data_IF_722698615401
#
_entry.id   IF_722698615401
#
_cell.length_a   1.000
_cell.length_b   1.000
_cell.length_c   1.000
_cell.angle_alpha   90.00
_cell.angle_beta   90.00
_cell.angle_gamma   90.00
#
_symmetry.space_group_name_H-M   'P 1'
#
loop_
_entity.id
_entity.type
_entity.pdbx_description
1 polymer ?
#
# COMPACT_ATOMS: atom_id res chain seq x y z
N UNK A 1 -26.93 -3.63 5.49
CA UNK A 1 -27.63 -3.17 5.90
C UNK A 1 -28.82 -2.17 5.76
N UNK A 2 -29.99 -2.10 6.56
CA UNK A 2 -30.46 -0.59 6.73
C UNK A 2 -29.65 0.00 7.42
N UNK A 3 -29.16 -0.08 8.52
CA UNK A 3 -28.37 0.57 9.99
C UNK A 3 -26.74 0.66 9.63
N UNK A 4 -26.46 0.32 8.24
CA UNK A 4 -25.27 0.93 7.51
C UNK A 4 -24.00 -0.21 8.21
N UNK A 5 -24.59 -1.31 8.52
CA UNK A 5 -23.47 -2.32 8.98
C UNK A 5 -22.75 -2.94 7.81
N UNK A 6 -21.67 -3.53 7.69
CA UNK A 6 -21.21 -4.13 6.67
C UNK A 6 -20.40 -5.20 7.69
N UNK A 7 -20.63 -7.05 6.57
CA UNK A 7 -20.06 -8.09 7.16
C UNK A 7 -18.83 -7.98 6.98
N UNK A 8 -17.82 -8.26 8.10
CA UNK A 8 -16.10 -8.32 7.93
C UNK A 8 -15.53 -9.57 6.61
N UNK A 9 -15.97 -10.69 6.01
CA UNK A 9 -16.12 -11.12 4.78
C UNK A 9 -17.22 -11.26 4.20
N UNK A 10 -16.95 -10.98 2.67
CA UNK A 10 -18.24 -10.99 1.24
C UNK A 10 -17.57 -12.25 0.71
N UNK A 11 -18.46 -13.02 0.30
CA UNK A 11 -19.91 -13.49 0.72
C UNK A 11 -19.83 -13.62 2.08
N UNK A 12 -21.35 -12.94 2.63
CA UNK A 12 -21.78 -12.89 4.35
C UNK A 12 -21.97 -14.40 5.05
N UNK A 13 -21.21 -15.52 4.25
CA UNK A 13 -21.45 -16.60 4.03
C UNK A 13 -20.99 -17.33 6.23
N UNK A 14 -20.17 -16.96 6.64
CA UNK A 14 -19.98 -16.43 8.09
C UNK A 14 -20.56 -15.23 8.42
N UNK A 15 -21.04 -15.42 9.14
CA UNK A 15 -22.07 -14.48 9.80
C UNK A 15 -21.45 -12.83 10.61
N UNK A 16 -20.05 -12.42 10.26
CA UNK A 16 -19.53 -11.85 11.04
C UNK A 16 -19.52 -10.45 10.73
N UNK A 17 -20.32 -9.81 11.82
CA UNK A 17 -20.50 -8.47 11.72
C UNK A 17 -20.30 -7.71 13.13
N UNK A 18 -18.96 -7.62 12.98
CA UNK A 18 -18.16 -7.48 14.49
C UNK A 18 -18.08 -5.41 14.35
N UNK A 19 -18.67 -4.79 13.37
CA UNK A 19 -18.57 -3.68 13.52
C UNK A 19 -16.91 -3.18 13.45
N UNK A 20 -15.75 -4.03 12.92
CA UNK A 20 -14.69 -4.00 12.69
C UNK A 20 -14.43 -2.58 11.72
N UNK A 21 -13.33 -2.10 12.01
CA UNK A 21 -12.80 -0.88 10.75
C UNK A 21 -12.22 -1.78 9.45
N UNK A 22 -10.64 -2.24 9.93
CA UNK A 22 -9.89 -2.71 8.62
C UNK A 22 -10.75 -3.61 7.74
N UNK A 23 -11.12 -4.80 7.85
CA UNK A 23 -11.80 -5.39 7.30
C UNK A 23 -13.20 -5.05 5.83
N UNK A 24 -14.00 -4.06 6.89
CA UNK A 24 -15.43 -3.46 5.93
C UNK A 24 -14.87 -2.47 5.45
N UNK A 25 -12.97 -1.96 5.56
CA UNK A 25 -12.51 -0.73 4.80
C UNK A 25 -12.22 -1.37 3.13
N UNK A 26 -12.47 -2.71 3.21
CA UNK A 26 -11.92 -3.15 1.66
C UNK A 26 -13.10 -2.74 0.55
N UNK A 27 -14.34 -2.60 1.27
CA UNK A 27 -15.40 -1.94 0.27
C UNK A 27 -15.10 -0.75 -0.72
N UNK A 28 -14.32 0.03 0.49
CA UNK A 28 -13.53 1.36 -0.37
C UNK A 28 -13.15 1.28 -1.33
N UNK A 29 -11.42 0.53 -0.36
CA UNK A 29 -10.59 -0.02 -1.51
C UNK A 29 -11.06 -0.57 -2.70
N UNK A 30 -11.33 -1.34 -2.66
CA UNK A 30 -11.14 -2.11 -3.70
C UNK A 30 -12.32 -1.07 -5.12
N UNK A 31 -13.44 -0.36 -4.79
CA UNK A 31 -13.97 0.84 -5.18
C UNK A 31 -13.30 1.62 -5.94
N UNK A 32 -12.07 2.22 -5.10
CA UNK A 32 -10.71 3.29 -5.51
C UNK A 32 -9.91 2.51 -6.55
N UNK A 33 -9.45 1.08 -5.98
CA UNK A 33 -8.72 0.35 -7.13
C UNK A 33 -9.73 0.20 -8.32
N UNK A 34 -11.23 -0.42 -8.63
CA UNK A 34 -11.46 -0.58 -9.55
C UNK A 34 -11.62 0.80 -10.49
N UNK A 35 -11.39 2.07 -10.01
CA UNK A 35 -11.59 3.24 -10.72
C UNK A 35 -10.38 3.58 -10.77
N UNK A 36 -9.44 3.45 -10.30
CA UNK A 36 -7.93 3.65 -10.72
C UNK A 36 -7.27 2.75 -11.27
N UNK A 37 -7.35 1.16 -11.55
CA UNK A 37 -7.49 0.30 -12.62
C UNK A 37 -7.96 0.20 -13.62
N UNK A 38 -9.27 0.87 -13.93
CA UNK A 38 -10.22 0.69 -15.34
C UNK A 38 -10.81 1.80 -15.41
N UNK A 39 -10.84 2.79 -14.63
CA UNK A 39 -11.51 4.15 -14.94
C UNK A 39 -13.26 4.13 -14.68
N UNK A 40 -13.05 2.53 -14.15
CA UNK A 40 -14.58 2.39 -13.70
C UNK A 40 -15.06 2.91 -12.66
N UNK A 41 -16.11 3.83 -13.15
CA UNK A 41 -16.89 5.08 -11.99
C UNK A 41 -18.16 3.98 -11.36
N UNK A 42 -18.83 3.32 -11.77
CA UNK A 42 -20.12 2.62 -11.54
C UNK A 42 -19.74 2.00 -10.37
N UNK A 43 -19.16 1.22 -9.57
CA UNK A 43 -19.00 1.01 -8.12
C UNK A 43 -19.20 2.01 -7.69
N UNK A 44 -18.60 2.58 -7.52
CA UNK A 44 -18.47 4.12 -6.24
C UNK A 44 -19.92 4.82 -6.61
N UNK A 45 -20.63 4.96 -7.72
CA UNK A 45 -22.31 5.56 -7.60
C UNK A 45 -22.91 4.60 -7.44
N UNK A 46 -22.66 3.73 -7.56
CA UNK A 46 -23.84 2.36 -7.36
C UNK A 46 -23.92 2.31 -5.64
N UNK A 47 -22.62 2.41 -5.00
CA UNK A 47 -22.48 2.12 -3.84
C UNK A 47 -22.00 3.20 -2.86
N UNK A 48 -21.92 4.71 -2.97
CA UNK A 48 -21.79 5.66 -2.39
C UNK A 48 -22.89 6.39 -1.52
N UNK A 49 -23.81 5.69 -1.52
CA UNK A 49 -25.26 5.63 -0.34
C UNK A 49 -25.03 4.88 0.87
N UNK A 50 -24.76 3.53 0.67
CA UNK A 50 -24.24 2.63 1.47
C UNK A 50 -23.00 2.82 1.81
N UNK A 51 -22.12 3.48 1.25
CA UNK A 51 -20.60 3.48 2.25
C UNK A 51 -21.09 4.91 3.10
N UNK A 52 -21.44 5.61 2.88
CA UNK A 52 -21.84 7.01 3.40
C UNK A 52 -22.77 6.40 4.88
N UNK A 53 -23.69 5.37 4.82
CA UNK A 53 -24.14 4.88 5.95
C UNK A 53 -23.27 4.39 6.80
N UNK A 54 -22.06 3.45 6.21
CA UNK A 54 -21.49 3.03 7.25
C UNK A 54 -20.45 4.01 7.80
N UNK A 55 -20.22 4.67 6.87
CA UNK A 55 -19.09 5.65 8.09
C UNK A 55 -19.65 6.81 8.59
N UNK A 56 -21.29 6.94 8.93
CA UNK A 56 -22.44 7.50 9.55
C UNK A 56 -22.40 6.36 10.89
N UNK A 57 -22.48 5.30 10.54
CA UNK A 57 -22.89 4.01 11.44
C UNK A 57 -21.62 4.29 12.09
N UNK A 58 -20.26 3.90 12.20
CA UNK A 58 -19.32 4.03 12.79
C UNK A 58 -18.81 5.05 13.76
N UNK A 59 -18.78 6.73 12.95
CA UNK A 59 -18.84 7.83 13.59
C UNK A 59 -19.92 7.61 14.74
N UNK A 60 -21.13 7.20 14.38
CA UNK A 60 -22.21 7.67 15.33
C UNK A 60 -22.16 6.54 16.63
N UNK A 61 -21.39 5.65 16.38
CA UNK A 61 -21.31 4.56 17.48
C UNK A 61 -20.21 4.19 18.25
N UNK A 62 -19.06 4.62 17.46
CA UNK A 62 -17.77 4.83 18.02
C UNK A 62 -16.85 5.76 18.38
N UNK A 63 -17.14 6.52 17.44
CA UNK A 63 -16.04 7.65 18.04
C UNK A 63 -16.33 8.43 19.14
N UNK A 64 -14.99 8.56 19.76
CA UNK A 64 -14.74 9.21 20.92
C UNK A 64 -13.47 10.63 20.72
N UNK A 65 -14.01 11.38 21.03
CA UNK A 65 -12.68 12.80 20.98
C UNK A 65 -12.01 12.74 19.79
N UNK A 66 -12.50 12.14 18.41
CA UNK A 66 -12.26 12.05 17.18
C UNK A 66 -11.33 10.99 16.87
N UNK A 67 -11.32 9.91 17.39
CA UNK A 67 -10.78 8.75 17.42
C UNK A 67 -11.71 7.48 17.65
N UNK A 68 -11.21 6.55 17.13
CA UNK A 68 -11.90 4.94 17.02
C UNK A 68 -11.26 3.48 17.85
N UNK A 69 -11.88 3.75 19.20
CA UNK A 69 -11.62 2.90 19.94
C UNK A 69 -11.99 1.11 19.35
N UNK A 70 -12.51 0.94 18.60
CA UNK A 70 -13.11 -0.14 17.91
C UNK A 70 -12.17 -0.97 17.06
N UNK A 71 -11.38 -1.77 17.48
CA UNK A 71 -10.45 -2.54 16.82
C UNK A 71 -11.10 -4.24 16.91
N UNK A 72 -10.96 -5.13 16.31
CA UNK A 72 -11.22 -6.54 16.34
C UNK A 72 -9.79 -7.39 16.05
N UNK A 73 -9.25 -6.95 15.00
CA UNK A 73 -8.58 -8.19 14.46
C UNK A 73 -7.03 -7.35 14.24
N UNK A 74 -6.60 -6.05 14.71
CA UNK A 74 -5.37 -5.38 14.52
C UNK A 74 -4.96 -5.77 13.52
N UNK A 75 -3.32 -6.08 13.72
CA UNK A 75 -2.56 -6.32 12.69
C UNK A 75 -2.71 -7.85 12.77
N UNK A 76 -3.60 -8.60 11.93
CA UNK A 76 -3.65 -9.73 12.13
C UNK A 76 -2.74 -10.78 11.34
N UNK A 77 -2.44 -11.51 12.14
CA UNK A 77 -0.93 -12.49 11.08
C UNK A 77 0.08 -12.09 11.65
N UNK A 78 0.68 -11.13 12.78
CA UNK A 78 1.63 -10.41 13.00
C UNK A 78 2.74 -11.60 13.53
N UNK A 79 3.67 -11.81 12.51
CA UNK A 79 4.80 -12.95 13.06
C UNK A 79 5.33 -13.32 14.54
N UNK A 80 5.02 -14.48 15.26
CA UNK A 80 5.50 -14.63 16.33
C UNK A 80 6.98 -14.57 16.08
N UNK A 81 7.68 -14.66 17.95
CA UNK A 81 8.87 -15.01 17.83
C UNK A 81 9.25 -16.22 17.70
N UNK A 82 8.41 -16.83 18.38
CA UNK A 82 8.06 -18.46 18.35
C UNK A 82 7.41 -19.23 17.79
N UNK A 83 8.04 -20.01 16.78
CA UNK A 83 7.27 -20.42 15.27
C UNK A 83 6.12 -21.18 15.64
N UNK A 84 6.17 -21.85 16.71
CA UNK A 84 5.11 -22.93 16.96
C UNK A 84 3.97 -22.24 17.46
N UNK A 85 3.66 -20.60 17.92
CA UNK A 85 2.47 -19.81 18.29
C UNK A 85 1.95 -19.37 16.87
N UNK A 86 0.22 -19.36 16.96
CA UNK A 86 -0.43 -18.96 15.96
C UNK A 86 -0.63 -17.60 16.05
N UNK A 87 -0.48 -17.03 17.14
CA UNK A 87 -0.43 -15.62 17.39
C UNK A 87 0.57 -14.89 18.02
N UNK A 88 1.05 -13.59 18.22
CA UNK A 88 2.22 -13.13 18.66
C UNK A 88 1.55 -12.69 20.24
N UNK A 89 2.38 -13.12 21.45
CA UNK A 89 2.21 -12.48 22.30
C UNK A 89 3.14 -11.56 22.77
N UNK A 90 3.64 -11.13 22.90
CA UNK A 90 4.68 -10.04 22.78
C UNK A 90 4.32 -8.94 22.57
N UNK A 91 3.60 -8.36 23.71
CA UNK A 91 3.15 -6.74 23.43
C UNK A 91 4.11 -5.91 22.67
N UNK A 92 5.40 -5.94 22.92
CA UNK A 92 6.32 -5.06 21.78
C UNK A 92 6.06 -5.10 20.09
N UNK A 93 5.48 -6.18 19.92
CA UNK A 93 4.93 -6.62 18.49
C UNK A 93 3.75 -6.51 18.18
N UNK A 94 3.01 -5.94 18.91
CA UNK A 94 1.47 -5.71 18.94
C UNK A 94 1.46 -4.55 18.95
N UNK A 95 0.42 -4.18 17.65
CA UNK A 95 0.17 -2.82 17.24
C UNK A 95 -1.28 -2.18 17.63
N UNK A 96 -0.84 -1.07 18.60
CA UNK A 96 -2.82 -0.49 18.87
C UNK A 96 -3.09 -0.65 18.09
N UNK A 97 -4.57 -1.02 18.64
CA UNK A 97 -5.84 -1.30 17.55
C UNK A 97 -6.35 -0.23 17.41
N UNK A 98 -6.75 0.67 18.42
CA UNK A 98 -7.14 2.51 18.27
C UNK A 98 -6.35 3.23 17.44
N UNK A 99 -5.04 2.85 17.35
CA UNK A 99 -4.45 3.40 16.05
C UNK A 99 -4.82 3.09 15.25
N UNK A 100 -4.71 1.64 15.03
CA UNK A 100 -5.01 0.96 13.32
C UNK A 100 -6.11 2.01 13.10
N UNK A 101 -7.65 0.86 13.86
CA UNK A 101 -8.53 1.35 13.25
C UNK A 101 -8.66 3.19 12.71
N UNK A 102 -8.70 3.89 13.81
CA UNK A 102 -7.99 5.88 13.61
C UNK A 102 -7.92 6.04 12.35
N UNK A 103 -6.52 5.46 12.16
CA UNK A 103 -5.88 5.13 10.64
C UNK A 103 -6.75 5.19 9.50
N UNK A 104 -7.28 3.93 9.70
CA UNK A 104 -8.10 3.16 8.49
C UNK A 104 -9.37 4.33 8.45
N UNK A 105 -10.35 4.58 9.41
CA UNK A 105 -11.22 5.42 9.25
C UNK A 105 -10.74 6.99 8.81
N UNK A 106 -9.95 7.61 8.93
CA UNK A 106 -9.20 8.33 8.29
C UNK A 106 -8.69 8.40 7.08
N UNK A 107 -7.85 7.57 6.65
CA UNK A 107 -7.82 6.56 5.04
C UNK A 107 -9.75 6.70 4.24
N UNK A 108 -10.61 6.02 5.10
CA UNK A 108 -11.93 5.50 4.52
C UNK A 108 -12.53 7.12 4.09
N UNK A 109 -12.19 7.93 4.89
CA UNK A 109 -13.04 9.37 4.79
C UNK A 109 -11.89 10.42 3.85
N UNK A 110 -11.14 9.57 3.51
CA UNK A 110 -10.13 10.63 2.42
C UNK A 110 -10.32 9.63 0.81
N UNK A 111 -10.97 8.69 1.06
CA UNK A 111 -11.29 8.13 -0.09
C UNK A 111 -12.53 8.23 -0.28
N UNK A 112 -13.49 8.61 0.62
CA UNK A 112 -15.03 9.28 0.80
C UNK A 112 -14.97 10.82 0.24
N UNK A 113 -14.28 11.44 0.40
CA UNK A 113 -13.78 13.00 0.02
C UNK A 113 -13.67 12.94 -1.81
N UNK A 114 -12.80 12.13 -2.20
CA UNK A 114 -12.30 11.90 -3.44
C UNK A 114 -13.79 11.30 -4.58
N UNK A 115 -14.11 10.30 -3.81
CA UNK A 115 -15.75 9.77 -4.46
C UNK A 115 -16.45 11.13 -4.47
N UNK A 116 -17.26 12.02 -3.42
CA UNK A 116 -17.39 12.98 -3.42
C UNK A 116 -17.28 14.10 -4.44
N UNK A 117 -15.87 14.28 -4.79
CA UNK A 117 -15.62 15.52 -5.72
C UNK A 117 -15.64 14.52 -7.25
N UNK A 118 -15.73 13.38 -7.30
CA UNK A 118 -15.89 12.60 -8.73
C UNK A 118 -17.73 12.71 -8.99
N UNK A 119 -18.62 12.18 -8.14
CA UNK A 119 -19.63 12.43 -7.97
C UNK A 119 -20.32 13.83 -7.79
N UNK A 120 -19.35 14.82 -7.97
CA UNK A 120 -19.72 17.02 -7.70
C UNK A 120 -20.22 16.82 -6.49
N UNK A 121 -20.38 16.15 -5.74
CA UNK A 121 -20.96 16.70 -4.30
C UNK A 121 -19.45 17.38 -3.51
N UNK A 122 -19.81 18.94 -3.28
CA UNK A 122 -18.91 19.02 -2.68
C UNK A 122 -19.45 19.58 -1.44
N UNK A 123 -20.40 19.40 -0.90
CA UNK A 123 -21.03 19.31 0.58
C UNK A 123 -20.25 18.24 1.37
N UNK A 124 -20.35 16.90 1.19
CA UNK A 124 -19.64 15.62 1.92
C UNK A 124 -18.30 16.05 1.59
N UNK A 125 -17.47 16.26 0.08
CA UNK A 125 -16.11 16.17 -0.07
C UNK A 125 -15.52 17.39 1.19
N UNK A 126 -16.32 18.74 1.70
CA UNK A 126 -16.16 19.57 2.42
C UNK A 126 -16.33 18.94 3.99
N UNK A 127 -17.33 18.33 4.43
CA UNK A 127 -17.91 17.18 5.53
C UNK A 127 -16.55 16.52 5.57
N UNK A 128 -16.06 15.63 5.14
CA UNK A 128 -15.29 14.65 5.29
C UNK A 128 -14.03 14.97 5.41
N UNK A 129 -13.81 16.37 4.92
CA UNK A 129 -12.06 17.30 4.80
C UNK A 129 -12.39 17.82 6.55
N UNK A 130 -13.21 17.85 6.69
CA UNK A 130 -13.77 18.66 7.95
C UNK A 130 -12.65 17.65 9.18
N UNK A 131 -13.84 16.58 8.99
CA UNK A 131 -13.73 15.63 10.03
C UNK A 131 -12.43 14.58 9.86
N UNK A 132 -11.72 14.40 8.46
CA UNK A 132 -10.24 13.86 8.84
C UNK A 132 -9.53 15.07 9.42
N UNK A 133 -9.75 16.00 8.83
CA UNK A 133 -8.65 17.28 9.21
C UNK A 133 -8.58 17.20 11.27
N UNK A 134 -9.71 17.25 11.88
CA UNK A 134 -10.45 17.14 13.57
C UNK A 134 -9.24 15.47 13.70
N UNK A 135 -9.79 14.54 13.05
CA UNK A 135 -9.06 13.28 13.01
C UNK A 135 -7.45 13.22 12.91
N UNK A 136 -6.71 13.89 11.89
CA UNK A 136 -5.87 13.77 11.95
C UNK A 136 -4.80 14.68 13.47
N UNK A 137 -5.71 15.21 13.64
CA UNK A 137 -5.34 16.34 14.72
C UNK A 137 -5.42 15.72 16.08
N UNK A 138 -6.21 14.75 16.58
CA UNK A 138 -6.37 14.04 17.89
C UNK A 138 -5.38 12.64 17.42
N UNK A 139 -4.97 12.32 16.42
CA UNK A 139 -4.41 10.95 16.33
C UNK A 139 -3.05 11.54 16.30
N UNK A 140 -2.42 12.27 16.07
CA UNK A 140 -1.29 12.68 16.39
C UNK A 140 -0.62 13.41 17.92
N UNK A 141 -1.99 14.14 18.07
CA UNK A 141 -1.75 14.33 19.66
C UNK A 141 -2.02 13.09 20.39
N UNK A 142 -2.43 12.26 20.36
CA UNK A 142 -2.47 11.01 21.44
C UNK A 142 -1.36 9.84 20.89
N UNK A 143 -0.85 10.09 19.82
CA UNK A 143 -0.08 8.55 19.48
C UNK A 143 1.09 8.99 19.12
N UNK A 144 1.48 10.16 18.74
CA UNK A 144 2.99 10.95 18.05
C UNK A 144 3.71 11.03 19.29
N UNK A 145 5.07 10.31 19.64
CA UNK A 145 5.46 10.89 20.80
C UNK A 145 6.50 12.26 19.89
N UNK A 146 6.45 12.97 20.21
CA UNK A 146 6.87 14.36 19.37
C UNK A 146 8.85 13.90 19.45
N UNK A 147 9.29 13.47 20.77
CA UNK A 147 10.22 13.85 20.94
C UNK A 147 11.24 12.89 20.52
N UNK A 148 10.77 11.18 20.23
CA UNK A 148 11.64 10.28 19.46
C UNK A 148 10.58 10.13 18.11
N UNK A 149 9.69 10.81 17.37
CA UNK A 149 9.06 10.54 16.33
C UNK A 149 8.43 9.34 15.93
N UNK A 150 8.19 8.69 17.14
CA UNK A 150 7.35 7.34 17.50
C UNK A 150 6.32 7.54 17.42
N UNK A 151 5.54 6.41 16.41
CA UNK A 151 3.58 6.17 17.27
C UNK A 151 3.72 4.79 18.22
N UNK A 152 3.31 5.22 19.18
CA UNK A 152 2.58 4.02 20.24
C UNK A 152 3.80 3.60 20.85
N UNK A 153 3.93 2.33 20.37
CA UNK A 153 5.35 1.12 20.77
C UNK A 153 5.83 0.80 19.89
N UNK A 154 6.02 1.76 18.52
CA UNK A 154 7.19 1.96 17.38
C UNK A 154 7.21 0.98 16.75
N UNK A 155 6.11 0.33 16.48
CA UNK A 155 5.89 -1.25 15.27
C UNK A 155 6.01 -0.59 14.19
N UNK A 156 6.48 -1.09 13.25
CA UNK A 156 6.47 -1.01 11.32
C UNK A 156 5.54 -0.36 10.93
N UNK A 157 4.03 -1.84 11.89
CA UNK A 157 2.66 -1.19 11.16
C UNK A 157 2.12 0.41 12.17
N UNK A 158 2.31 0.49 13.24
CA UNK A 158 2.04 1.91 13.88
C UNK A 158 2.88 3.22 13.27
N UNK A 159 4.21 3.22 12.80
CA UNK A 159 4.83 3.94 11.68
C UNK A 159 4.22 4.34 10.63
N UNK A 160 3.80 3.18 9.55
CA UNK A 160 3.84 3.08 8.26
C UNK A 160 2.56 3.65 7.58
N UNK A 161 1.40 3.19 8.34
CA UNK A 161 0.29 3.57 8.60
C UNK A 161 -0.16 5.30 8.29
N UNK A 162 0.46 5.81 9.66
CA UNK A 162 0.16 7.38 9.56
C UNK A 162 1.06 8.02 8.39
N UNK A 163 2.10 7.52 8.01
CA UNK A 163 3.19 7.95 7.20
C UNK A 163 2.26 7.99 5.60
N UNK A 164 1.92 6.77 5.41
CA UNK A 164 1.16 6.24 3.60
C UNK A 164 -0.07 7.28 3.98
N UNK A 165 -1.01 6.98 4.80
CA UNK A 165 -2.29 7.74 4.66
C UNK A 165 -2.07 9.01 4.91
N UNK A 166 -0.85 9.96 4.51
CA UNK A 166 -0.93 11.36 5.00
C UNK A 166 -1.02 12.06 6.35
N UNK A 167 -1.36 11.38 7.23
CA UNK A 167 -1.49 11.51 8.81
C UNK A 167 -0.24 12.64 9.23
N UNK A 168 0.60 11.77 9.85
CA UNK A 168 1.73 12.40 10.59
C UNK A 168 2.19 13.68 9.14
N UNK A 169 2.31 15.00 10.31
CA UNK A 169 3.12 15.87 9.74
C UNK A 169 4.08 16.13 9.38
N UNK A 170 4.44 17.14 8.42
CA UNK A 170 4.94 16.91 7.11
C UNK A 170 6.83 16.83 7.86
N UNK A 171 6.84 18.07 8.77
CA UNK A 171 8.56 18.07 9.48
C UNK A 171 8.51 16.73 10.02
N UNK A 172 7.97 15.94 10.24
CA UNK A 172 8.35 14.53 11.68
C UNK A 172 8.46 13.55 10.53
N UNK A 173 8.04 13.71 9.52
CA UNK A 173 7.85 12.18 8.48
C UNK A 173 9.12 12.04 8.30
N UNK A 174 9.99 12.27 7.86
CA UNK A 174 11.71 11.87 7.60
C UNK A 174 11.91 10.62 9.16
N UNK A 175 12.08 11.27 10.32
CA UNK A 175 12.45 10.62 11.20
C UNK A 175 11.42 9.54 11.56
N UNK A 176 10.23 9.86 11.21
CA UNK A 176 8.91 8.89 11.41
C UNK A 176 9.54 7.67 10.44
N UNK A 177 10.10 7.96 9.38
CA UNK A 177 10.67 6.63 8.17
C UNK A 177 11.40 6.11 8.93
N UNK A 178 12.87 6.84 9.44
CA UNK A 178 14.11 6.72 10.33
C UNK A 178 13.57 5.55 11.16
N UNK A 179 12.90 5.93 11.86
CA UNK A 179 12.40 4.74 13.05
C UNK A 179 11.78 3.36 12.49
N UNK A 180 11.03 3.66 11.21
CA UNK A 180 10.78 2.46 10.45
C UNK A 180 12.12 1.89 10.12
N UNK A 181 12.95 2.39 9.25
CA UNK A 181 14.05 1.68 8.71
C UNK A 181 14.70 1.22 9.84
N UNK A 182 15.33 1.97 10.79
CA UNK A 182 16.05 1.11 12.13
C UNK A 182 14.99 -0.30 12.54
N UNK A 183 13.80 0.00 12.80
CA UNK A 183 13.01 -1.52 13.17
C UNK A 183 13.21 -2.61 12.14
N UNK A 184 13.13 -2.01 11.19
CA UNK A 184 13.69 -3.27 10.40
C UNK A 184 14.78 -3.79 10.23
N UNK A 185 16.03 -3.06 9.81
CA UNK A 185 17.22 -3.01 9.88
C UNK A 185 18.11 -4.15 11.24
N UNK A 186 17.59 -3.02 12.32
CA UNK A 186 18.33 -3.25 13.36
C UNK A 186 17.71 -4.17 14.30
N UNK A 187 16.43 -4.12 14.51
CA UNK A 187 16.05 -4.86 14.86
C UNK A 187 15.12 -5.86 14.67
N UNK A 188 14.78 -6.17 13.28
CA UNK A 188 14.15 -7.66 13.17
C UNK A 188 15.28 -7.76 11.65
N UNK A 189 16.08 -7.37 11.67
CA UNK A 189 17.18 -7.81 10.57
C UNK A 189 16.97 -8.31 8.80
N UNK A 190 16.17 -7.07 8.60
CA UNK A 190 15.65 -7.39 7.03
C UNK A 190 14.82 -8.67 7.31
N UNK A 191 13.58 -8.49 8.29
CA UNK A 191 12.66 -9.54 7.61
C UNK A 191 10.83 -9.04 8.33
N UNK A 192 9.98 -9.88 7.38
CA UNK A 192 8.71 -9.20 7.99
C UNK A 192 8.75 -9.52 9.28
N UNK A 193 7.71 -7.82 9.77
CA UNK A 193 7.56 -7.54 10.81
C UNK A 193 5.64 -7.19 11.45
N UNK A 194 5.33 -7.53 10.29
CA UNK A 194 3.85 -6.88 9.99
C UNK A 194 3.47 -7.91 9.80
N UNK A 195 1.64 -8.03 10.28
CA UNK A 195 1.15 -9.02 9.90
C UNK A 195 0.22 -7.95 8.60
N UNK A 196 -1.18 -8.74 8.64
CA UNK A 196 -1.60 -8.57 7.07
C UNK A 196 -2.02 -6.87 7.07
N UNK A 197 -2.29 -6.20 7.92
CA UNK A 197 -2.65 -4.36 8.12
C UNK A 197 -1.20 -3.68 7.67
N UNK A 198 -0.26 -3.56 8.08
CA UNK A 198 0.80 -3.35 8.06
C UNK A 198 1.34 -3.87 6.24
N UNK A 199 1.45 -4.77 6.13
CA UNK A 199 2.30 -5.76 4.28
C UNK A 199 1.43 -4.89 3.45
N UNK A 200 -0.28 -4.59 3.88
CA UNK A 200 -0.38 -4.04 2.49
C UNK A 200 -0.08 -2.68 2.90
N UNK A 201 0.93 -2.36 3.26
CA UNK A 201 1.08 -0.98 2.71
C UNK A 201 3.15 -0.85 2.77
N UNK A 202 3.61 -1.89 3.81
CA UNK A 202 4.95 -1.90 3.91
C UNK A 202 5.76 -1.34 2.51
N UNK A 203 5.93 -2.10 0.82
CA UNK A 203 6.64 -1.77 0.10
C UNK A 203 6.63 -0.66 -0.50
N UNK A 204 5.42 -0.25 -0.53
CA UNK A 204 4.78 1.19 -0.77
C UNK A 204 5.43 2.84 -0.03
N UNK A 205 5.43 2.55 1.28
CA UNK A 205 6.45 3.18 2.37
C UNK A 205 7.52 3.27 1.87
N UNK A 206 8.46 2.38 1.85
CA UNK A 206 9.96 1.86 1.71
C UNK A 206 10.08 2.85 0.29
N UNK A 207 9.62 2.13 -0.63
CA UNK A 207 9.89 3.13 -1.95
C UNK A 207 9.61 4.21 -1.75
N UNK A 208 8.72 4.91 -1.27
CA UNK A 208 8.25 6.24 -1.87
C UNK A 208 9.41 6.89 -0.84
N UNK A 209 9.67 6.54 0.27
CA UNK A 209 10.78 7.13 1.35
C UNK A 209 12.33 7.25 0.96
N UNK A 210 12.16 6.33 0.02
CA UNK A 210 13.44 5.95 -1.01
C UNK A 210 14.39 4.72 -0.70
N UNK A 211 13.97 4.16 0.08
CA UNK A 211 14.79 2.76 0.68
C UNK A 211 13.87 1.31 0.08
N UNK A 212 13.64 1.67 -1.64
CA UNK A 212 13.45 0.27 -1.66
C UNK A 212 14.88 -1.23 -2.21
N UNK A 213 15.54 -0.78 -1.66
CA UNK A 213 16.83 -1.99 -1.21
C UNK A 213 16.20 -2.73 -0.05
N UNK A 214 16.36 -1.84 0.64
CA UNK A 214 15.41 -2.66 2.14
C UNK A 214 13.53 -3.75 1.84
N UNK A 215 13.24 -2.93 0.98
CA UNK A 215 12.06 -3.99 0.22
C UNK A 215 12.47 -4.94 -0.21
N UNK A 216 13.54 -4.95 -1.35
CA UNK A 216 13.89 -5.90 -1.71
C UNK A 216 15.18 -6.46 -1.21
N UNK A 217 15.18 -6.69 -0.19
CA UNK A 217 16.20 -7.18 1.27
C UNK A 217 14.66 -8.02 1.78
N UNK A 218 13.72 -7.65 2.34
CA UNK A 218 12.74 -8.09 2.70
C UNK A 218 12.11 -9.78 2.24
N UNK A 219 11.81 -9.07 0.63
CA UNK A 219 11.35 -10.55 -0.21
C UNK A 219 12.21 -11.25 -0.69
N UNK A 220 13.73 -10.90 -0.60
CA UNK A 220 14.62 -12.04 -1.06
C UNK A 220 14.97 -12.95 0.39
N UNK A 221 15.12 -11.99 1.55
CA UNK A 221 15.29 -13.38 3.16
C UNK A 221 14.70 -14.68 2.68
N UNK A 222 15.44 -15.64 3.07
CA UNK A 222 14.98 -16.55 2.83
C UNK A 222 15.04 -17.18 4.36
N UNK A 223 14.98 -16.43 5.21
CA UNK A 223 14.76 -16.66 6.94
C UNK A 223 13.63 -16.49 7.16
N UNK A 224 13.16 -16.89 8.73
CA UNK A 224 12.24 -16.55 8.70
C UNK A 224 11.86 -15.07 9.77
N UNK A 225 10.65 -14.35 9.50
CA UNK A 225 9.52 -14.51 9.21
C UNK A 225 10.08 -13.55 7.24
N UNK A 226 9.04 -14.05 6.60
CA UNK A 226 9.05 -13.54 5.15
C UNK A 226 8.31 -14.35 3.97
N UNK A 227 8.50 -13.63 3.03
CA UNK A 227 7.61 -14.44 1.50
C UNK A 227 9.02 -15.15 1.23
N UNK A 228 10.42 -14.98 1.05
CA UNK A 228 11.62 -16.19 0.83
C UNK A 228 11.39 -17.11 1.79
N UNK A 229 11.23 -17.03 2.88
CA UNK A 229 11.08 -18.06 3.47
C UNK A 229 9.92 -19.68 3.70
N UNK A 230 9.04 -18.77 2.91
CA UNK A 230 7.69 -19.74 2.53
C UNK A 230 8.24 -20.30 0.85
N UNK A 231 8.74 -19.62 0.26
CA UNK A 231 9.52 -20.40 -0.47
C UNK A 231 10.70 -21.62 -0.74
N UNK A 232 11.79 -20.84 0.82
CA UNK A 232 12.66 -21.68 1.09
C UNK A 232 12.26 -23.19 1.85
N UNK A 233 10.79 -23.27 2.10
CA UNK A 233 9.91 -24.41 2.80
C UNK A 233 9.40 -24.78 1.89
N UNK A 234 9.29 -24.93 0.85
CA UNK A 234 8.33 -25.29 -0.51
C UNK A 234 7.45 -24.97 -0.65
N UNK A 235 6.60 -24.13 -0.08
CA UNK A 235 5.52 -22.97 -0.75
C UNK A 235 5.57 -23.27 -2.13
N UNK A 236 3.75 -23.76 -2.24
CA UNK A 236 3.83 -23.06 -3.81
C UNK A 236 2.54 -22.10 -4.27
N UNK A 237 2.00 -21.44 -2.74
CA UNK A 237 1.39 -20.45 -2.60
C UNK A 237 1.71 -19.85 -1.58
N UNK A 238 1.14 -18.69 -1.40
CA UNK A 238 1.20 -17.91 -0.12
C UNK A 238 0.35 -18.80 1.34
N UNK A 239 1.19 -18.48 2.29
CA UNK A 239 0.43 -19.18 3.46
C UNK A 239 -0.65 -17.99 4.34
N UNK A 240 -1.21 -18.33 5.14
CA UNK A 240 -2.19 -17.51 6.02
C UNK A 240 -1.25 -17.03 7.48
N UNK A 241 -0.63 -18.05 7.27
CA UNK A 241 0.49 -17.79 8.97
C UNK A 241 2.10 -17.58 8.36
N UNK A 242 2.92 -16.39 8.58
CA UNK A 242 4.32 -16.48 8.45
C UNK A 242 5.24 -17.90 8.35
N UNK A 243 4.28 -18.40 9.70
CA UNK A 243 4.95 -19.78 10.52
C UNK A 243 4.14 -21.09 10.01
N UNK A 244 3.33 -21.43 9.01
CA UNK A 244 2.43 -22.15 8.25
C UNK A 244 2.90 -23.47 8.58
N UNK A 245 3.86 -23.89 8.34
CA UNK A 245 4.51 -25.09 8.47
C UNK A 245 5.29 -25.38 9.92
N UNK A 246 5.12 -24.72 10.88
CA UNK A 246 5.12 -24.58 12.14
C UNK A 246 4.81 -24.52 13.39
N UNK A 247 3.53 -23.57 13.04
CA UNK A 247 2.46 -23.22 14.27
C UNK A 247 1.94 -24.48 14.70
N UNK A 248 1.54 -24.93 15.76
CA UNK A 248 1.05 -25.84 16.79
C UNK A 248 -0.50 -24.95 17.51
N UNK A 249 -1.33 -25.65 17.58
CA UNK A 249 -2.20 -26.51 16.38
C UNK A 249 -1.96 -25.57 14.86
N UNK A 250 -1.43 -26.64 13.98
CA UNK A 250 -1.63 -25.90 12.75
C UNK A 250 -3.14 -25.96 12.16
N UNK A 251 -3.63 -24.85 12.51
CA UNK A 251 -4.12 -24.02 12.29
C UNK A 251 -4.33 -22.89 10.65
N UNK A 252 -3.64 -23.24 9.93
CA UNK A 252 -3.41 -22.02 9.03
C UNK A 252 -4.07 -22.98 7.71
N UNK A 253 -4.24 -21.95 6.40
CA UNK A 253 -4.27 -22.52 4.84
C UNK A 253 -2.82 -22.65 4.77
N UNK A 254 -2.75 -23.25 3.43
CA UNK A 254 -1.31 -23.59 2.37
C UNK A 254 -1.41 -22.71 1.96
N UNK A 255 -3.00 -21.96 1.70
CA UNK A 255 -3.55 -21.35 0.20
C UNK A 255 -4.15 -20.38 0.43
N UNK A 256 -3.44 -19.09 0.99
CA UNK A 256 -4.35 -18.00 1.13
C UNK A 256 -3.93 -16.70 1.09
N UNK A 257 -4.28 -16.16 0.52
CA UNK A 257 -3.87 -14.07 -0.14
C UNK A 257 -3.22 -13.70 0.50
N UNK A 258 -4.04 -13.45 1.88
CA UNK A 258 -4.26 -12.45 2.44
C UNK A 258 -2.64 -11.57 3.09
N UNK A 259 -1.49 -12.68 3.32
CA UNK A 259 -0.22 -12.00 3.53
C UNK A 259 0.51 -11.78 2.11
N UNK A 260 0.26 -11.71 1.08
CA UNK A 260 0.80 -11.27 -0.16
C UNK A 260 0.56 -9.90 -0.30
N UNK A 261 -0.27 -8.93 1.04
CA UNK A 261 0.25 -7.94 0.88
C UNK A 261 -0.02 -7.04 -0.53
N UNK A 262 1.00 -5.83 -0.47
CA UNK A 262 0.94 -5.31 -1.65
C UNK A 262 2.04 -5.64 -2.73
N UNK A 263 2.91 -7.01 -2.45
CA UNK A 263 4.09 -7.84 -2.87
C UNK A 263 3.86 -7.32 -4.63
N UNK A 264 2.96 -8.06 -5.32
CA UNK A 264 2.60 -8.07 -6.72
C UNK A 264 2.22 -6.64 -6.92
N UNK A 265 1.46 -5.72 -6.45
CA UNK A 265 1.57 -4.26 -7.08
C UNK A 265 2.71 -3.56 -6.90
N UNK A 266 3.55 -3.97 -5.70
CA UNK A 266 5.20 -3.62 -5.50
C UNK A 266 5.81 -3.73 -6.98
N UNK A 267 6.16 -4.89 -7.78
CA UNK A 267 6.75 -5.97 -8.40
C UNK A 267 5.94 -5.17 -9.78
N UNK A 268 4.86 -4.47 -10.15
CA UNK A 268 4.50 -3.75 -11.64
C UNK A 268 4.63 -2.17 -11.03
N UNK A 269 4.13 -2.04 -10.24
CA UNK A 269 4.42 -0.35 -9.84
C UNK A 269 5.55 0.39 -9.74
N UNK A 270 6.52 -0.22 -9.33
CA UNK A 270 8.13 -0.18 -8.67
C UNK A 270 9.01 -0.45 -9.53
N UNK A 271 8.83 -1.99 -9.56
CA UNK A 271 10.30 -2.32 -10.18
C UNK A 271 9.83 -2.24 -11.86
N UNK A 272 8.86 -2.36 -12.27
CA UNK A 272 8.33 -2.76 -13.97
C UNK A 272 8.42 -1.01 -14.05
N UNK A 273 7.88 -0.44 -13.29
CA UNK A 273 7.39 0.73 -13.61
C UNK A 273 6.24 1.89 -14.14
N UNK A 274 5.58 0.40 -14.01
CA UNK A 274 3.97 0.10 -14.90
C UNK A 274 2.83 0.76 -13.99
N UNK A 275 2.25 2.52 -13.78
CA UNK A 275 1.11 2.94 -13.08
C UNK A 275 0.21 3.97 -13.97
N UNK A 276 -0.86 3.56 -13.28
CA UNK A 276 -2.00 4.77 -13.99
C UNK A 276 -1.68 5.70 -13.43
N UNK A 277 -1.98 6.78 -14.46
CA UNK A 277 -1.96 8.06 -13.78
C UNK A 277 -3.30 8.15 -12.51
N UNK A 278 -2.87 9.30 -11.82
CA UNK A 278 -4.16 9.39 -10.57
C UNK A 278 -5.14 10.36 -11.20
N UNK A 279 -4.66 11.24 -11.98
CA UNK A 279 -6.02 12.30 -12.84
C UNK A 279 -6.38 11.28 -13.96
N UNK A 280 -5.43 10.61 -14.77
CA UNK A 280 -6.18 9.94 -15.81
C UNK A 280 -6.35 8.41 -15.51
N UNK A 281 -7.18 8.12 -14.67
CA UNK A 281 -6.72 6.50 -14.46
C UNK A 281 -7.32 5.53 -15.49
N UNK A 282 -7.36 4.39 -15.44
CA UNK A 282 -7.62 3.06 -16.70
C UNK A 282 -6.25 2.67 -17.87
N UNK A 283 -5.28 3.68 -17.19
CA UNK A 283 -3.87 3.56 -18.19
C UNK A 283 -4.30 4.18 -19.08
N UNK A 284 -5.01 5.43 -19.52
CA UNK A 284 -5.46 6.54 -20.79
C UNK A 284 -4.16 7.16 -20.69
N UNK A 285 -3.56 7.46 -19.17
CA UNK A 285 -2.13 8.31 -19.12
C UNK A 285 -1.29 7.27 -18.15
N UNK A 286 -0.19 6.42 -19.06
CA UNK A 286 0.52 5.63 -18.42
C UNK A 286 1.91 6.73 -17.60
N UNK A 287 1.99 6.37 -16.63
CA UNK A 287 3.61 6.78 -15.53
C UNK A 287 4.45 5.76 -15.93
N UNK A 288 5.44 5.62 -16.73
CA UNK A 288 6.70 4.63 -16.75
C UNK A 288 7.78 5.22 -15.59
N UNK A 289 7.84 4.28 -14.91
CA UNK A 289 8.96 4.44 -13.28
C UNK A 289 9.21 3.77 -12.87
N UNK A 290 10.52 2.98 -13.52
CA UNK A 290 10.94 2.16 -12.51
C UNK A 290 11.96 2.37 -11.12
N UNK A 291 12.36 1.50 -10.55
CA UNK A 291 13.05 1.84 -9.25
C UNK A 291 14.46 0.75 -9.35
N UNK A 292 15.58 1.57 -9.48
CA UNK A 292 16.31 0.86 -9.60
C UNK A 292 17.17 0.47 -8.12
N UNK A 293 17.48 -0.90 -8.05
CA UNK A 293 17.80 -1.22 -7.14
C UNK A 293 19.49 -2.11 -7.53
N UNK A 294 20.37 -1.72 -6.51
CA UNK A 294 21.64 -2.33 -7.18
C UNK A 294 22.45 -3.78 -7.53
N UNK A 295 21.20 -4.60 -6.23
CA UNK A 295 21.41 -5.87 -6.40
C UNK A 295 20.44 -6.41 -7.88
N UNK A 296 19.62 -5.48 -8.28
CA UNK A 296 18.91 -6.41 -9.16
C UNK A 296 19.13 -6.30 -10.49
N UNK A 297 19.12 -6.78 -11.99
CA UNK A 297 20.04 -6.56 -12.50
C UNK A 297 19.15 -6.16 -14.11
N UNK A 298 17.62 -6.85 -13.69
CA UNK A 298 16.93 -6.57 -15.24
C UNK A 298 15.36 -7.01 -14.52
N UNK A 299 14.45 -6.47 -15.11
CA UNK A 299 12.92 -6.60 -15.12
C UNK A 299 12.08 -7.09 -16.75
N UNK A 300 11.89 -7.79 -16.53
CA UNK A 300 10.82 -7.93 -17.73
C UNK A 300 9.22 -8.06 -17.22
N UNK A 301 8.24 -7.01 -17.60
CA UNK A 301 7.05 -7.15 -17.18
C UNK A 301 6.16 -7.02 -18.10
N UNK A 302 4.94 -7.60 -18.09
CA UNK A 302 3.88 -7.17 -19.21
C UNK A 302 2.49 -6.91 -18.51
N UNK A 303 1.81 -5.69 -18.71
CA UNK A 303 0.51 -5.91 -17.65
C UNK A 303 -0.64 -5.50 -19.11
N UNK A 304 -1.73 -6.34 -19.30
CA UNK A 304 -2.52 -6.27 -20.05
C UNK A 304 -3.98 -5.53 -18.98
N UNK A 305 -3.95 -4.19 -19.85
CA UNK A 305 -4.85 -2.91 -19.81
C UNK A 305 -6.23 -3.17 -20.38
N UNK A 306 -6.84 -2.39 -19.57
CA UNK A 306 -8.28 -2.15 -20.93
C UNK A 306 -8.02 -1.62 -22.06
N UNK A 307 -6.38 -1.04 -22.62
CA UNK A 307 -6.40 -0.67 -23.66
C UNK A 307 -5.26 -1.44 -24.27
N UNK A 308 -5.00 -2.25 -24.06
CA UNK A 308 -4.38 -3.32 -24.55
C UNK A 308 -2.72 -3.46 -23.94
N UNK A 309 -1.93 -3.89 -24.32
CA UNK A 309 -0.66 -4.61 -23.32
C UNK A 309 -0.15 -2.97 -23.46
N UNK A 310 0.69 -2.87 -22.07
CA UNK A 310 2.04 -2.03 -21.77
C UNK A 310 2.90 -3.35 -21.43
N UNK A 311 4.14 -2.95 -21.79
CA UNK A 311 5.10 -3.72 -21.86
C UNK A 311 6.24 -3.11 -21.10
N UNK A 312 7.21 -3.39 -19.86
CA UNK A 312 8.67 -3.12 -19.48
C UNK A 312 9.08 -3.37 -19.60
N UNK A 313 10.35 -3.69 -19.94
CA UNK A 313 11.81 -4.35 -20.09
C UNK A 313 12.97 -3.98 -19.61
N UNK A 314 13.35 -3.77 -18.91
CA UNK A 314 15.23 -3.29 -18.44
C UNK A 314 15.79 -4.08 -18.04
N UNK A 315 17.22 -3.36 -18.64
CA UNK A 315 18.57 -4.39 -18.16
C UNK A 315 19.58 -3.37 -17.88
N UNK A 316 20.07 -3.26 -16.79
CA UNK A 316 21.14 -2.57 -16.42
C UNK A 316 22.58 -3.29 -15.86
N UNK A 317 23.39 -2.64 -16.63
CA UNK A 317 24.49 -2.42 -16.60
C UNK A 317 25.44 -1.76 -16.54
N UNK A 318 26.85 -1.84 -15.19
CA UNK A 318 27.56 -0.67 -14.39
C UNK A 318 27.32 1.02 -15.00
N UNK A 319 27.22 1.11 -16.52
CA UNK A 319 27.59 2.36 -17.02
C UNK A 319 26.02 2.37 -18.12
N UNK A 320 25.22 1.37 -18.19
CA UNK A 320 24.10 1.66 -19.38
C UNK A 320 22.56 1.11 -18.75
N UNK A 321 22.05 1.65 -18.70
CA UNK A 321 20.53 1.06 -18.81
C UNK A 321 19.79 1.32 -20.04
N UNK A 322 19.27 -0.14 -20.53
CA UNK A 322 18.23 -0.23 -21.68
C UNK A 322 17.11 -0.47 -21.10
N UNK A 323 16.31 0.18 -21.66
CA UNK A 323 14.54 0.05 -21.44
C UNK A 323 13.79 -0.37 -22.79
N UNK A 324 12.75 -1.10 -22.83
CA UNK A 324 11.94 -1.44 -24.18
C UNK A 324 10.97 -0.82 -23.31
N UNK A 325 10.20 -0.51 -24.06
CA UNK A 325 8.82 -0.11 -23.60
C UNK A 325 7.66 0.28 -24.90
N UNK A 326 6.61 -0.24 -24.81
CA UNK A 326 5.54 -0.14 -25.11
C UNK A 326 4.84 -0.29 -24.75
N UNK A 327 3.52 0.56 -25.49
CA UNK A 327 2.28 1.27 -24.77
C UNK A 327 1.09 1.13 -25.87
N UNK A 328 -0.65 0.80 -25.11
CA UNK A 328 -1.34 0.53 -26.21
C UNK A 328 -1.42 1.98 -27.33
N UNK A 329 -2.35 1.52 -28.30
CA UNK A 329 -2.26 2.81 -29.61
C UNK A 329 -3.43 3.53 -28.76
N UNK A 330 -3.46 5.15 -28.98
CA UNK A 330 -4.68 5.93 -28.30
C UNK A 330 -4.09 6.36 -27.06
N UNK A 331 -2.86 5.67 -26.13
CA UNK A 331 -2.91 6.17 -25.12
C UNK A 331 -1.28 7.22 -25.12
N UNK A 332 -1.25 7.88 -23.55
CA UNK A 332 0.09 8.66 -23.68
C UNK A 332 0.91 7.62 -22.40
N UNK A 333 2.14 8.08 -22.48
CA UNK A 333 3.28 7.96 -21.28
C UNK A 333 3.61 8.84 -21.09
N UNK A 334 4.10 8.97 -19.45
CA UNK A 334 5.33 10.22 -18.93
C UNK A 334 6.14 8.75 -18.74
N UNK A 335 7.84 9.07 -19.19
CA UNK A 335 8.36 8.25 -19.03
C UNK A 335 9.42 8.95 -17.89
N UNK A 336 10.11 8.43 -17.24
CA UNK A 336 11.37 8.72 -16.11
C UNK A 336 12.20 7.68 -16.78
N UNK A 337 12.78 8.44 -16.91
CA UNK A 337 14.49 7.81 -17.34
C UNK A 337 15.70 8.24 -16.42
N UNK A 338 16.45 7.67 -15.66
CA UNK A 338 17.27 7.70 -14.85
C UNK A 338 18.68 7.66 -15.93
N UNK A 339 18.92 9.32 -15.77
CA UNK A 339 19.98 9.62 -16.58
C UNK A 339 20.44 11.18 -15.73
N UNK A 340 21.85 11.53 -16.14
CA UNK A 340 22.52 12.41 -14.94
C UNK A 340 21.86 13.65 -16.36
N UNK A 341 22.09 13.71 -17.76
CA UNK A 341 21.70 14.61 -18.49
C UNK A 341 20.92 14.54 -19.45
N UNK A 342 20.14 15.20 -20.41
CA UNK A 342 19.07 14.92 -21.71
C UNK A 342 19.81 14.28 -22.91
N UNK A 343 20.97 14.92 -23.10
CA UNK A 343 21.94 14.45 -24.13
C UNK A 343 22.52 13.26 -24.32
N UNK A 344 22.20 12.49 -22.75
CA UNK A 344 22.67 10.41 -22.83
C UNK A 344 21.58 9.72 -23.14
N UNK A 345 20.55 10.34 -23.32
CA UNK A 345 19.04 9.55 -23.48
C UNK A 345 18.85 9.59 -24.80
N UNK A 346 19.09 8.21 -25.28
CA UNK A 346 18.78 8.10 -26.91
C UNK A 346 17.74 7.26 -26.96
N UNK A 347 17.07 7.12 -28.37
CA UNK A 347 15.79 6.31 -28.07
C UNK A 347 16.47 5.41 -29.76
N UNK A 348 16.07 3.72 -29.96
CA UNK A 348 16.44 3.80 -30.97
C UNK A 348 18.20 4.04 -31.94
N UNK A 349 19.16 4.53 -30.94
CA UNK A 349 20.58 5.08 -31.50
C UNK A 349 20.56 6.61 -32.06
N UNK A 350 19.27 7.41 -31.48
CA UNK A 350 19.16 8.60 -31.92
C UNK A 350 18.54 9.64 -30.62
N UNK A 351 19.33 10.49 -30.88
CA UNK A 351 19.12 11.55 -29.91
C UNK A 351 17.58 11.86 -29.03
N UNK A 352 17.05 11.87 -28.04
CA UNK A 352 15.59 11.93 -28.26
C UNK A 352 15.09 13.37 -28.66
N UNK A 353 15.69 14.32 -28.67
CA UNK A 353 15.11 15.61 -28.89
C UNK A 353 14.84 15.44 -30.17
N UNK A 354 15.26 14.47 -31.41
CA UNK A 354 15.52 14.34 -32.36
C UNK A 354 13.96 13.44 -33.04
N UNK A 355 13.72 12.86 -31.79
CA UNK A 355 12.76 11.77 -32.20
C UNK A 355 11.32 12.07 -32.51
N UNK A 356 10.29 12.01 -33.42
CA UNK A 356 8.87 12.21 -33.48
C UNK A 356 8.41 11.62 -32.32
N UNK A 357 7.21 12.05 -31.99
CA UNK A 357 6.44 11.68 -30.90
C UNK A 357 6.89 11.49 -29.45
N UNK A 358 8.11 11.89 -29.52
CA UNK A 358 8.47 11.96 -27.89
C UNK A 358 8.77 13.59 -27.73
N UNK A 359 8.57 13.54 -26.43
CA UNK A 359 8.82 15.56 -26.37
C UNK A 359 9.87 15.50 -24.41
N UNK A 360 11.07 15.76 -24.81
CA UNK A 360 11.81 16.08 -23.03
C UNK A 360 10.44 16.89 -22.43
N UNK A 361 10.50 17.08 -20.97
CA UNK A 361 9.49 17.62 -20.54
C UNK A 361 10.48 18.24 -19.89
N UNK A 362 11.19 17.37 -18.88
CA UNK A 362 12.45 17.81 -17.96
C UNK A 362 12.99 17.68 -17.38
N UNK A 363 14.15 17.53 -16.40
CA UNK A 363 14.97 17.07 -15.71
C UNK A 363 14.29 16.99 -14.21
N UNK A 364 14.09 15.95 -13.07
CA UNK A 364 14.07 16.00 -12.07
C UNK A 364 14.73 15.51 -11.18
N UNK A 365 14.97 15.98 -9.62
CA UNK A 365 16.36 15.49 -9.00
C UNK A 365 15.75 14.49 -7.90
#
# INVERSE_FOLDING_TARGET
>A
SSAGVIPDVAPAFWHYYTDDITWPSTYFLVADMLYRQYGDLRPVEKHYASMKKWVSHIHKKYMVDYLIPKDKYGDWCMPPAEMELIHARDSSRITDGELIATAYYYHVLTIMRYFARLLRNPIDAQHDSLLAGKIKKAFNKKFLNKKTCEYCNNTVTANILPLYFGITPVKERQKVFENVVNEITNVYHDHISTGVIGTSWLMRVLTEYGRPDIAYDIVTNRTYPGWGYMVAEGATTIWELWNGNKANPRMSSRNHVMLLGDLIVWFYENLAGIKSDVQHPGFKKIVMKPVLIDSLKFVHASYHSIHGWIRSSWDKEEYHFKWNISIPGNTQAIIYIPAYKEKEITESGRNISSVKGIRFVNMTK
#
